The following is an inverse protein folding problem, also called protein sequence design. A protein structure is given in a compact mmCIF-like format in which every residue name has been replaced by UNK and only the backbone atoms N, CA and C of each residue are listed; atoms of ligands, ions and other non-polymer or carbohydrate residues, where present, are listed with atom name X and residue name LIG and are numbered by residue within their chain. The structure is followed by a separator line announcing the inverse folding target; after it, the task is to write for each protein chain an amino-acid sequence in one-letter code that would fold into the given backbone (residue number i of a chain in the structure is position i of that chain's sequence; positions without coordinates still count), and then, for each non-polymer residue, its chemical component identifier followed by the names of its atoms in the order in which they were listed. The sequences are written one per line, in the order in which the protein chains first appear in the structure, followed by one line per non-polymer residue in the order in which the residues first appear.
data_IF_871291289179
#
_entry.id   IF_871291289179
#
_cell.length_a   1.000
_cell.length_b   1.000
_cell.length_c   1.000
_cell.angle_alpha   90.00
_cell.angle_beta   90.00
_cell.angle_gamma   90.00
#
_symmetry.space_group_name_H-M   'P 1'
#
loop_
_entity.id
_entity.type
_entity.pdbx_description
1 polymer ?
#
# COMPACT_ATOMS: atom_id res chain seq x y z
N UNK A 1 -1.00 -11.66 19.65
CA UNK A 1 -0.10 -11.41 18.70
C UNK A 1 0.29 -12.89 17.62
N UNK A 2 -0.58 -13.78 17.06
CA UNK A 2 0.31 -15.30 16.73
C UNK A 2 -0.64 -15.45 15.24
N UNK A 3 -1.00 -14.29 14.35
CA UNK A 3 -1.04 -14.40 13.24
C UNK A 3 -0.36 -13.11 12.02
N UNK A 4 0.62 -13.15 11.95
CA UNK A 4 1.47 -12.56 11.00
C UNK A 4 1.91 -13.26 9.46
N UNK A 5 0.61 -12.71 8.70
CA UNK A 5 0.48 -13.72 7.44
C UNK A 5 0.76 -12.89 6.63
N UNK A 6 2.27 -12.98 5.68
CA UNK A 6 3.22 -11.96 5.15
C UNK A 6 2.56 -12.66 3.92
N UNK A 7 2.28 -12.34 2.97
CA UNK A 7 1.86 -12.76 1.25
C UNK A 7 3.35 -12.48 1.13
N UNK A 8 3.79 -13.17 0.60
CA UNK A 8 5.40 -12.49 -0.89
C UNK A 8 4.92 -13.45 -1.48
N UNK A 9 3.51 -12.26 -2.05
CA UNK A 9 3.38 -12.82 -3.66
C UNK A 9 4.09 -12.43 -4.68
N UNK A 10 5.55 -13.19 -5.51
CA UNK A 10 5.39 -13.50 -6.91
C UNK A 10 4.14 -14.13 -7.40
N UNK A 11 4.08 -13.18 -8.59
CA UNK A 11 2.78 -13.85 -9.78
C UNK A 11 2.35 -15.25 -9.63
N UNK A 12 2.01 -15.45 -8.89
CA UNK A 12 1.21 -16.95 -9.38
C UNK A 12 0.07 -16.76 -7.94
N UNK A 13 -1.02 -16.36 -8.42
CA UNK A 13 -2.68 -16.67 -7.67
C UNK A 13 -2.68 -15.68 -6.17
N UNK A 14 -3.20 -14.92 -6.90
CA UNK A 14 -3.57 -13.66 -6.27
C UNK A 14 -3.76 -13.91 -5.02
N UNK A 15 -4.52 -14.89 -4.16
CA UNK A 15 -5.11 -15.50 -2.88
C UNK A 15 -4.55 -16.56 -2.27
N UNK A 16 -3.25 -16.68 -2.08
CA UNK A 16 -2.61 -17.58 -1.30
C UNK A 16 -1.74 -17.38 -0.07
N UNK A 17 -2.02 -17.10 1.16
CA UNK A 17 -1.59 -16.30 2.23
C UNK A 17 -0.46 -17.55 2.57
N UNK A 18 1.03 -17.43 2.38
CA UNK A 18 1.96 -17.85 3.02
C UNK A 18 2.07 -18.03 3.84
N UNK A 19 2.15 -18.82 5.31
CA UNK A 19 2.76 -18.83 6.99
C UNK A 19 3.56 -17.96 6.77
N UNK A 20 4.34 -16.60 7.42
CA UNK A 20 5.72 -16.11 7.56
C UNK A 20 6.06 -17.00 8.59
N UNK A 21 7.16 -17.39 8.91
CA UNK A 21 8.00 -18.03 9.87
C UNK A 21 9.07 -16.78 10.60
N UNK A 22 9.48 -15.64 10.38
CA UNK A 22 9.61 -14.84 10.51
C UNK A 22 9.18 -13.67 11.43
N UNK A 23 10.15 -13.10 12.44
CA UNK A 23 8.88 -12.02 13.67
C UNK A 23 8.84 -10.86 12.25
N UNK A 24 7.64 -10.31 12.49
CA UNK A 24 6.89 -8.67 11.95
C UNK A 24 7.74 -8.21 11.16
N UNK A 25 8.97 -7.19 11.99
CA UNK A 25 9.74 -6.69 11.54
C UNK A 25 11.16 -7.07 10.88
N UNK A 26 11.44 -8.46 11.07
CA UNK A 26 12.22 -9.28 10.26
C UNK A 26 11.90 -9.14 8.84
N UNK A 27 10.53 -9.61 8.60
CA UNK A 27 9.97 -9.92 7.45
C UNK A 27 9.72 -8.75 6.82
N UNK A 28 9.32 -7.67 7.37
CA UNK A 28 9.06 -6.41 6.75
C UNK A 28 11.21 -5.86 5.94
N UNK A 29 12.14 -5.97 6.81
CA UNK A 29 13.26 -5.92 6.75
C UNK A 29 13.65 -6.53 5.08
N UNK A 30 13.68 -7.78 5.43
CA UNK A 30 13.53 -8.85 4.39
C UNK A 30 13.27 -8.51 3.23
N UNK A 31 11.64 -7.94 3.19
CA UNK A 31 10.60 -7.77 2.34
C UNK A 31 11.02 -6.36 1.00
N UNK A 32 11.45 -4.90 2.15
CA UNK A 32 12.17 -3.80 1.83
C UNK A 32 13.75 -4.55 0.93
N UNK A 33 14.15 -5.13 1.58
CA UNK A 33 15.98 -5.87 1.35
C UNK A 33 15.85 -6.31 -0.14
N UNK A 34 14.24 -7.08 -0.39
CA UNK A 34 14.55 -8.16 -1.47
C UNK A 34 13.77 -6.83 -2.78
N UNK A 35 13.30 -5.67 -2.10
CA UNK A 35 12.29 -4.58 -3.30
C UNK A 35 13.61 -3.95 -3.49
N UNK A 36 14.86 -3.49 -3.00
CA UNK A 36 16.12 -2.73 -3.34
C UNK A 36 16.34 -2.63 -4.66
N UNK A 37 15.89 -1.85 -5.70
CA UNK A 37 16.94 -1.94 -6.91
C UNK A 37 17.43 -0.26 -7.01
N UNK A 38 18.56 -0.38 -7.41
CA UNK A 38 18.87 0.50 -8.37
C UNK A 38 18.49 1.47 -9.34
N UNK A 39 17.94 2.66 -8.98
CA UNK A 39 17.12 3.17 -9.67
C UNK A 39 18.03 4.32 -10.66
N UNK A 40 17.92 4.61 -11.63
CA UNK A 40 18.79 5.60 -13.00
C UNK A 40 18.41 6.90 -11.96
N UNK A 41 18.67 7.90 -12.00
CA UNK A 41 18.42 9.45 -11.45
C UNK A 41 17.27 10.20 -11.88
N UNK A 42 17.21 9.58 -13.63
CA UNK A 42 16.33 10.25 -14.17
C UNK A 42 14.90 9.62 -13.82
N UNK A 43 14.73 8.61 -12.76
CA UNK A 43 13.33 8.11 -12.57
C UNK A 43 13.02 8.66 -10.82
N UNK A 44 11.70 9.07 -10.58
CA UNK A 44 11.25 9.73 -9.39
C UNK A 44 11.90 8.75 -8.22
N UNK A 45 11.90 8.60 -7.58
CA UNK A 45 12.13 7.33 -6.18
C UNK A 45 11.13 6.63 -6.20
N UNK A 46 9.88 7.02 -6.38
CA UNK A 46 9.03 5.65 -5.97
C UNK A 46 8.78 4.97 -7.60
N UNK A 47 9.30 4.92 -8.24
CA UNK A 47 9.20 3.95 -9.30
C UNK A 47 9.67 2.59 -8.98
N UNK A 48 10.43 2.36 -7.56
CA UNK A 48 10.64 0.88 -7.36
C UNK A 48 9.63 0.30 -6.06
N UNK A 49 9.17 1.13 -5.21
CA UNK A 49 8.99 1.61 -3.76
C UNK A 49 8.19 0.25 -3.47
N UNK A 50 7.65 0.06 -2.11
CA UNK A 50 7.17 -1.00 -1.33
C UNK A 50 5.75 0.67 -0.76
N UNK A 51 4.74 0.02 -1.46
CA UNK A 51 3.69 0.60 -1.00
C UNK A 51 2.41 -0.27 -0.34
N UNK A 52 1.82 0.49 1.09
CA UNK A 52 0.62 -0.01 1.86
C UNK A 52 0.33 0.77 2.62
N UNK A 53 0.10 -0.12 3.98
CA UNK A 53 -0.03 0.75 4.85
C UNK A 53 0.30 0.12 6.17
N UNK A 54 0.76 0.43 7.76
CA UNK A 54 1.00 -0.35 9.01
C UNK A 54 0.17 0.59 9.64
N UNK A 55 -1.01 -0.42 10.22
CA UNK A 55 -1.91 0.33 11.10
C UNK A 55 -1.39 0.82 12.62
N UNK A 56 -2.09 1.44 13.43
CA UNK A 56 -1.19 2.31 14.61
C UNK A 56 -0.75 1.04 15.69
N UNK A 57 -1.72 0.28 15.57
CA UNK A 57 -0.92 -1.01 16.70
C UNK A 57 -0.08 -1.88 16.43
N UNK A 58 0.77 -1.54 15.07
CA UNK A 58 1.94 -2.17 15.05
C UNK A 58 3.16 -1.58 15.44
N UNK A 59 2.79 -0.33 16.32
CA UNK A 59 3.83 0.28 17.35
C UNK A 59 4.32 -0.86 18.40
N UNK A 60 3.35 -1.69 18.71
CA UNK A 60 3.78 -2.76 19.76
C UNK A 60 4.63 -4.06 19.47
N UNK A 61 5.25 -3.67 17.94
CA UNK A 61 6.34 -4.37 18.07
C UNK A 61 7.50 -3.63 17.95
N UNK A 62 7.69 -2.76 18.35
CA UNK A 62 8.75 -1.89 19.09
C UNK A 62 8.50 -1.08 20.37
N UNK A 63 7.27 -0.86 21.23
CA UNK A 63 6.84 -0.80 22.23
C UNK A 63 5.92 -1.32 23.25
N UNK A 64 5.93 -1.30 24.45
CA UNK A 64 5.16 -2.29 25.32
C UNK A 64 4.02 -0.96 25.93
N UNK A 65 2.97 -1.26 25.33
CA UNK A 65 1.40 -0.57 25.14
C UNK A 65 0.55 -1.49 26.09
N UNK A 66 -0.38 -1.36 26.86
CA UNK A 66 -1.64 -1.59 27.08
C UNK A 66 -2.22 -2.38 26.64
N UNK A 67 -2.91 -3.17 26.96
CA UNK A 67 -3.59 -4.27 25.97
C UNK A 67 -4.86 -3.58 24.78
N UNK A 68 -4.73 -3.77 23.96
CA UNK A 68 -4.95 -3.44 22.91
C UNK A 68 -6.79 -3.28 22.74
N UNK A 69 -7.78 -2.28 22.26
CA UNK A 69 -9.09 -2.73 22.44
C UNK A 69 -9.57 -3.58 21.48
N UNK A 70 -10.22 -4.08 21.80
CA UNK A 70 -11.21 -4.48 20.61
C UNK A 70 -11.30 -4.37 18.95
N UNK A 71 -10.86 -5.16 18.13
CA UNK A 71 -10.73 -5.63 16.63
C UNK A 71 -12.27 -5.92 16.39
N UNK A 72 -12.94 -4.78 15.97
CA UNK A 72 -14.33 -5.18 15.33
C UNK A 72 -14.57 -5.35 14.10
N UNK A 73 -13.18 -5.22 13.26
CA UNK A 73 -12.97 -4.74 11.84
C UNK A 73 -12.48 -5.80 11.17
N UNK A 74 -11.84 -6.46 11.77
CA UNK A 74 -10.72 -7.86 11.82
C UNK A 74 -9.86 -7.17 10.42
N UNK A 75 -9.64 -6.13 10.10
CA UNK A 75 -8.68 -5.93 8.68
C UNK A 75 -6.73 -6.55 9.11
N UNK A 76 -6.15 -6.19 8.24
CA UNK A 76 -4.43 -6.53 8.42
C UNK A 76 -4.16 -5.56 9.11
N UNK A 77 -3.78 -5.57 10.27
CA UNK A 77 -2.35 -4.59 10.98
C UNK A 77 -1.63 -4.01 9.99
N UNK A 78 -1.40 -4.86 8.92
CA UNK A 78 -0.35 -3.80 7.99
C UNK A 78 -0.52 -4.99 6.24
N UNK A 79 -0.65 -4.29 5.25
CA UNK A 79 -0.42 -4.47 3.98
C UNK A 79 0.45 -3.62 3.25
N UNK A 80 1.88 -4.57 2.81
CA UNK A 80 2.26 -3.82 1.34
C UNK A 80 2.51 -4.82 0.58
N UNK A 81 2.64 -3.88 -0.66
CA UNK A 81 2.60 -4.41 -2.13
C UNK A 81 3.67 -3.44 -2.39
N UNK A 82 4.51 -5.03 -3.36
CA UNK A 82 5.28 -4.49 -4.65
C UNK A 82 4.92 -4.13 -5.88
N UNK A 83 4.31 -3.31 -6.66
CA UNK A 83 3.93 -3.24 -7.74
C UNK A 83 4.84 -3.64 -8.80
N UNK A 84 3.81 -4.45 -9.89
CA UNK A 84 4.69 -4.46 -11.23
C UNK A 84 4.32 -3.95 -12.02
N UNK A 85 3.84 -3.19 -12.11
CA UNK A 85 3.62 -1.19 -12.47
C UNK A 85 3.22 0.12 -11.88
N UNK A 86 4.28 1.05 -12.52
CA UNK A 86 3.36 2.19 -11.68
C UNK A 86 3.49 3.25 -12.79
N UNK A 87 2.59 4.04 -12.60
CA UNK A 87 2.55 5.38 -13.75
C UNK A 87 2.36 6.74 -12.66
N UNK A 88 3.17 7.38 -13.24
CA UNK A 88 3.46 8.87 -12.20
C UNK A 88 3.33 9.85 -13.13
N UNK A 89 2.53 10.35 -12.66
CA UNK A 89 1.50 11.90 -13.48
C UNK A 89 2.75 13.11 -12.45
N UNK A 90 3.28 13.80 -13.34
CA UNK A 90 4.63 14.58 -12.75
C UNK A 90 3.34 16.29 -13.59
N UNK A 91 2.61 16.49 -12.46
CA UNK A 91 1.82 18.33 -13.14
C UNK A 91 3.13 19.21 -13.06
N UNK A 92 3.86 19.33 -13.18
CA UNK A 92 5.46 20.13 -12.58
C UNK A 92 6.10 20.35 -13.95
N UNK A 93 6.00 18.91 -14.47
CA UNK A 93 6.89 18.34 -15.69
C UNK A 93 6.04 18.59 -16.99
N UNK A 94 4.53 17.87 -16.37
CA UNK A 94 3.46 17.73 -17.55
C UNK A 94 3.77 16.86 -18.33
N UNK A 95 4.02 15.73 -17.55
CA UNK A 95 5.15 14.29 -17.77
C UNK A 95 4.16 13.34 -17.24
N UNK A 96 3.72 12.19 -17.78
CA UNK A 96 3.72 10.57 -17.72
C UNK A 96 4.66 9.92 -17.65
N UNK A 97 5.21 9.60 -16.77
CA UNK A 97 5.95 8.48 -16.32
C UNK A 97 5.77 6.78 -16.22
N UNK A 98 5.87 6.18 -17.04
CA UNK A 98 5.15 4.64 -17.17
C UNK A 98 6.49 3.56 -16.72
N UNK A 99 6.19 3.10 -15.54
CA UNK A 99 7.59 2.35 -15.22
C UNK A 99 7.32 0.60 -15.26
N UNK A 100 7.96 -0.02 -14.98
CA UNK A 100 7.67 -1.53 -14.59
C UNK A 100 9.15 -2.63 -14.60
N UNK A 101 9.22 -2.29 -13.35
CA UNK A 101 10.38 -3.07 -12.43
C UNK A 101 10.62 -4.64 -12.65
N UNK A 102 11.98 -5.22 -13.04
CA UNK A 102 12.04 -6.06 -13.84
C UNK A 102 12.74 -6.85 -12.76
N UNK A 103 12.32 -7.45 -11.99
CA UNK A 103 13.48 -8.27 -10.82
C UNK A 103 13.81 -9.82 -11.32
N UNK A 104 15.07 -10.12 -10.36
CA UNK A 104 15.28 -11.37 -10.92
C UNK A 104 14.39 -12.67 -10.81
N UNK A 105 13.89 -13.61 -11.31
CA UNK A 105 13.05 -14.74 -11.04
C UNK A 105 13.93 -16.12 -10.95
N UNK A 106 13.56 -16.94 -9.84
CA UNK A 106 14.63 -18.24 -10.20
C UNK A 106 13.56 -18.97 -11.21
N UNK A 107 14.36 -19.59 -11.81
CA UNK A 107 13.66 -20.14 -12.99
C UNK A 107 13.30 -19.60 -14.29
N UNK A 108 13.35 -17.86 -14.13
CA UNK A 108 12.77 -16.98 -15.46
C UNK A 108 14.36 -16.81 -16.36
N UNK A 109 14.20 -16.97 -17.28
CA UNK A 109 14.92 -16.30 -18.65
C UNK A 109 15.15 -14.59 -18.35
N UNK A 110 16.09 -14.06 -17.99
CA UNK A 110 15.96 -12.70 -18.29
C UNK A 110 15.56 -11.88 -19.72
N UNK A 111 15.52 -12.95 -20.61
CA UNK A 111 15.22 -11.92 -21.89
C UNK A 111 13.53 -12.46 -21.73
N UNK A 112 12.85 -12.98 -21.30
CA UNK A 112 11.37 -13.74 -21.31
C UNK A 112 11.23 -12.86 -19.81
N UNK A 113 11.64 -12.39 -19.42
CA UNK A 113 11.24 -11.18 -18.28
C UNK A 113 11.29 -10.00 -18.84
N UNK A 114 12.39 -9.29 -19.44
CA UNK A 114 11.92 -8.15 -20.27
C UNK A 114 11.02 -8.30 -21.62
N UNK A 115 11.01 -8.95 -21.90
CA UNK A 115 9.68 -9.03 -23.29
C UNK A 115 8.46 -8.61 -22.82
N UNK A 116 8.46 -10.17 -21.33
CA UNK A 116 7.22 -9.33 -20.75
C UNK A 116 7.43 -8.07 -19.80
N UNK A 117 8.12 -7.69 -19.76
CA UNK A 117 7.98 -5.68 -19.46
C UNK A 117 7.78 -4.89 -20.20
N UNK A 118 8.62 -5.12 -21.24
CA UNK A 118 7.96 -4.26 -22.95
C UNK A 118 6.26 -4.25 -23.01
N UNK A 119 5.97 -5.65 -22.80
CA UNK A 119 4.78 -5.87 -23.36
C UNK A 119 3.40 -5.20 -22.32
N UNK A 120 3.87 -5.43 -21.07
CA UNK A 120 3.40 -4.30 -20.12
C UNK A 120 3.29 -2.91 -20.05
N UNK A 121 4.12 -2.48 -20.78
CA UNK A 121 4.44 -0.72 -20.83
C UNK A 121 3.92 -0.43 -22.06
N UNK A 122 3.88 -1.23 -23.31
CA UNK A 122 3.35 -0.92 -24.55
C UNK A 122 1.65 -1.40 -24.19
N UNK A 123 0.74 -2.28 -23.46
CA UNK A 123 -0.15 -2.14 -23.17
C UNK A 123 -0.78 -1.02 -22.41
N UNK A 124 0.13 -0.54 -21.68
CA UNK A 124 -0.48 0.96 -20.96
C UNK A 124 -0.73 2.19 -21.59
N UNK A 125 0.27 2.17 -22.50
CA UNK A 125 0.59 3.18 -23.32
C UNK A 125 -0.64 3.42 -24.19
N UNK A 126 -1.34 1.88 -24.77
CA UNK A 126 -1.99 1.93 -25.63
C UNK A 126 -3.54 1.80 -25.02
N UNK A 127 -3.44 2.02 -23.60
CA UNK A 127 -5.12 2.21 -22.85
C UNK A 127 -4.29 3.24 -22.70
N UNK A 128 -3.42 4.22 -22.42
CA UNK A 128 -3.78 6.33 -22.34
C UNK A 128 -4.11 6.82 -23.33
N UNK A 129 -3.47 5.92 -24.69
CA UNK A 129 -4.35 6.75 -26.09
C UNK A 129 -5.58 6.16 -26.46
N UNK A 130 -6.32 5.56 -25.49
CA UNK A 130 -7.97 5.32 -26.23
C UNK A 130 -8.69 6.22 -25.40
N UNK A 131 -9.30 6.95 -26.31
CA UNK A 131 -10.86 7.51 -25.83
C UNK A 131 -11.44 7.08 -24.57
N UNK A 132 -11.83 8.05 -23.62
CA UNK A 132 -12.47 7.31 -22.65
C UNK A 132 -13.49 6.86 -22.96
N UNK A 133 -14.22 5.89 -22.92
CA UNK A 133 -15.83 5.44 -22.55
C UNK A 133 -16.52 6.10 -21.73
N UNK A 134 -16.98 7.17 -22.79
CA UNK A 134 -17.95 7.88 -22.06
C UNK A 134 -19.32 7.56 -21.38
N UNK A 135 -19.83 6.31 -21.35
CA UNK A 135 -20.36 5.21 -20.33
C UNK A 135 -19.62 5.26 -19.14
N UNK A 136 -19.19 6.23 -18.01
CA UNK A 136 -19.14 6.26 -16.58
C UNK A 136 -20.67 6.04 -16.75
N UNK A 137 -21.41 4.92 -16.16
CA UNK A 137 -22.27 4.73 -15.54
C UNK A 137 -22.31 5.88 -14.23
N UNK A 138 -22.80 6.93 -14.21
CA UNK A 138 -23.45 7.65 -12.93
C UNK A 138 -24.11 6.38 -11.76
N UNK A 139 -22.91 5.97 -10.70
CA UNK A 139 -23.41 5.58 -10.04
C UNK A 139 -24.13 6.42 -8.71
N UNK A 140 -25.28 6.22 -9.39
CA UNK A 140 -26.69 6.79 -8.91
C UNK A 140 -26.49 6.94 -7.00
N UNK A 141 -25.23 7.46 -6.58
CA UNK A 141 -25.12 7.76 -5.01
C UNK A 141 -26.31 8.36 -4.62
N UNK A 142 -27.57 7.48 -4.65
CA UNK A 142 -28.43 7.99 -4.64
C UNK A 142 -28.50 8.74 -2.18
N UNK A 143 -29.08 9.77 -2.38
CA UNK A 143 -28.62 10.15 -0.39
C UNK A 143 -28.56 8.45 0.26
N UNK A 144 -27.06 8.27 0.82
CA UNK A 144 -26.99 7.63 1.94
C UNK A 144 -27.77 7.89 3.04
N UNK A 145 -28.34 6.92 3.02
CA UNK A 145 -29.65 7.40 4.16
C UNK A 145 -29.33 6.63 5.35
N UNK A 146 -28.24 6.77 5.53
CA UNK A 146 -27.27 6.37 6.93
C UNK A 146 -26.75 7.41 7.38
N UNK A 147 -27.89 8.38 8.53
CA UNK A 147 -26.90 8.89 9.12
C UNK A 147 -25.67 8.40 10.30
N UNK A 148 -24.27 8.51 9.63
CA UNK A 148 -23.43 8.57 10.57
C UNK A 148 -23.75 8.42 12.52
N UNK A 149 -23.45 7.20 12.81
CA UNK A 149 -23.58 7.33 14.20
C UNK A 149 -22.19 7.71 14.85
N UNK A 150 -21.69 8.77 15.72
CA UNK A 150 -20.49 8.52 16.21
C UNK A 150 -20.87 7.82 17.59
N UNK A 151 -19.43 7.14 17.74
CA UNK A 151 -18.46 6.88 18.73
C UNK A 151 -18.80 7.28 20.15
N UNK A 152 -18.60 8.97 20.08
CA UNK A 152 -17.98 9.61 20.60
C UNK A 152 -18.89 10.72 20.50
N UNK A 153 -19.39 11.02 22.01
CA UNK A 153 -20.55 12.07 22.02
C UNK A 153 -19.37 13.81 21.52
N UNK A 154 -20.08 15.00 21.62
CA UNK A 154 -19.24 16.22 21.62
C UNK A 154 -18.72 17.27 22.50
N UNK A 155 -19.13 15.99 23.71
CA UNK A 155 -18.44 16.23 24.64
C UNK A 155 -17.12 16.04 25.62
N UNK A 156 -17.55 14.87 25.29
CA UNK A 156 -16.47 13.86 25.38
C UNK A 156 -15.56 13.70 24.11
N UNK A 157 -15.59 14.25 22.76
CA UNK A 157 -14.80 14.73 21.70
C UNK A 157 -14.03 16.11 22.35
N UNK A 158 -14.32 17.18 22.84
CA UNK A 158 -13.80 18.23 23.60
C UNK A 158 -13.13 18.54 25.15
N UNK A 159 -13.74 17.20 25.56
CA UNK A 159 -12.30 17.16 26.16
C UNK A 159 -11.12 16.65 25.83
N UNK A 160 -11.46 15.52 25.02
CA UNK A 160 -10.27 14.86 24.42
C UNK A 160 -9.76 16.14 23.78
N UNK A 161 -9.91 16.82 22.79
CA UNK A 161 -9.05 18.02 22.79
C UNK A 161 -8.57 18.81 23.68
N UNK A 162 -9.01 19.25 24.73
CA UNK A 162 -8.46 19.91 25.97
C UNK A 162 -7.69 19.04 26.43
N UNK A 163 -7.29 18.15 26.59
CA UNK A 163 -6.12 17.30 26.83
C UNK A 163 -5.10 16.60 25.99
N UNK A 164 -5.53 16.78 25.05
CA UNK A 164 -4.59 16.65 23.76
C UNK A 164 -3.68 17.93 24.21
N UNK A 165 -4.24 19.69 24.29
CA UNK A 165 -3.48 20.67 24.32
C UNK A 165 -2.45 20.64 25.26
N UNK A 166 -3.14 20.03 26.84
CA UNK A 166 -2.09 19.65 27.80
C UNK A 166 -0.83 18.95 27.74
N UNK A 167 -0.77 18.48 26.90
CA UNK A 167 0.28 17.09 26.86
C UNK A 167 1.10 17.70 25.57
N UNK A 168 0.40 18.47 24.81
CA UNK A 168 1.36 19.49 24.23
C UNK A 168 2.19 20.31 24.50
N UNK A 169 1.74 20.89 25.85
CA UNK A 169 2.00 22.37 26.43
C UNK A 169 3.23 21.81 27.51
N UNK A 170 2.83 20.25 27.94
CA UNK A 170 3.74 19.46 28.67
C UNK A 170 4.86 19.59 28.80
N UNK A 171 5.01 18.94 27.15
CA UNK A 171 6.11 18.91 26.07
C UNK A 171 6.02 17.48 25.71
#
# INVERSE_FOLDING_TARGET
LNNSNINVGGNTKPDVFARCKEAPLEALRSFIAESRIDLPETLPPMAAGVFGYLGYDTVRLMEELPEPNPDPIRIPEAVLIRPTLIVVFDAVKDSITVITPVRPEKGVDPKAALARAEERLSAVVDALDRPLDKAVATIDTGPLDVAPKSNTTPAEYRAMVLKAKEYILAG
#
